data_IF_357303825950
#
_entry.id   IF_357303825950
#
_cell.length_a   1.000
_cell.length_b   1.000
_cell.length_c   1.000
_cell.angle_alpha   90.00
_cell.angle_beta   90.00
_cell.angle_gamma   90.00
#
_symmetry.space_group_name_H-M   'P 1'
#
loop_
_entity.id
_entity.type
_entity.pdbx_description
1 polymer ?
#
# COMPACT_ATOMS: atom_id res chain seq x y z
N UNK A 1 -38.50 8.92 17.29
CA UNK A 1 -39.52 7.76 16.27
C UNK A 1 -37.37 7.02 16.41
N UNK A 2 -36.44 7.23 17.06
CA UNK A 2 -35.07 6.89 16.13
C UNK A 2 -34.75 6.41 17.20
N UNK A 3 -33.90 5.16 17.28
CA UNK A 3 -33.30 3.98 17.90
C UNK A 3 -33.17 2.58 17.74
N UNK A 4 -32.44 2.04 16.89
CA UNK A 4 -32.21 0.62 17.02
C UNK A 4 -31.05 0.20 15.77
N UNK A 5 -29.70 0.74 16.10
CA UNK A 5 -29.29 0.05 15.25
C UNK A 5 -27.15 0.57 15.49
N UNK A 6 -27.83 0.45 16.52
CA UNK A 6 -25.81 0.09 17.14
C UNK A 6 -25.78 -1.18 18.29
N UNK A 7 -24.55 -2.18 18.60
CA UNK A 7 -24.02 -3.23 19.16
C UNK A 7 -24.42 -4.50 18.60
N UNK A 8 -24.19 -4.54 17.69
CA UNK A 8 -23.75 -6.10 17.19
C UNK A 8 -22.63 -6.61 16.64
N UNK A 9 -21.03 -7.04 17.23
CA UNK A 9 -21.18 -7.64 18.61
C UNK A 9 -19.58 -7.49 19.27
N UNK A 10 -19.65 -7.27 20.39
CA UNK A 10 -18.64 -7.63 21.65
C UNK A 10 -18.67 -8.93 22.56
N UNK A 11 -18.32 -10.18 23.12
CA UNK A 11 -18.51 -10.93 23.89
C UNK A 11 -17.22 -12.06 23.73
N UNK A 12 -16.66 -11.40 25.33
CA UNK A 12 -15.74 -12.53 26.08
C UNK A 12 -14.22 -13.60 25.46
N UNK A 13 -13.32 -13.02 26.37
CA UNK A 13 -12.50 -13.09 27.36
C UNK A 13 -12.53 -14.40 28.81
N UNK A 14 -10.98 -14.04 28.77
CA UNK A 14 -10.31 -15.68 29.89
C UNK A 14 -10.25 -17.10 29.03
N UNK A 15 -9.40 -17.25 29.85
CA UNK A 15 -8.60 -17.88 30.54
C UNK A 15 -7.05 -18.95 30.22
N UNK A 16 -5.38 -19.09 30.79
CA UNK A 16 -5.10 -18.37 31.84
C UNK A 16 -3.87 -18.73 32.19
N UNK A 17 -2.32 -18.30 32.37
CA UNK A 17 -1.05 -18.88 32.81
C UNK A 17 -0.35 -20.00 32.47
N UNK A 18 0.82 -19.77 32.84
CA UNK A 18 1.82 -19.51 33.20
C UNK A 18 3.47 -19.81 33.05
N UNK A 19 4.54 -18.69 33.16
CA UNK A 19 5.70 -18.83 33.80
C UNK A 19 6.70 -19.99 33.86
N UNK A 20 8.31 -19.53 33.60
CA UNK A 20 8.91 -19.15 34.92
C UNK A 20 10.36 -19.20 34.40
N UNK A 21 11.08 -17.70 34.99
CA UNK A 21 12.76 -17.60 34.94
C UNK A 21 13.93 -18.17 33.96
N UNK A 22 15.23 -17.30 34.26
CA UNK A 22 15.56 -16.37 35.15
C UNK A 22 17.18 -16.06 34.69
N UNK A 23 17.57 -14.57 34.55
CA UNK A 23 18.96 -14.16 34.99
C UNK A 23 19.85 -14.38 34.44
N UNK A 24 21.07 -13.57 33.88
CA UNK A 24 22.06 -12.71 34.93
C UNK A 24 22.40 -11.34 33.95
N UNK A 25 22.61 -10.00 34.44
CA UNK A 25 23.83 -9.57 34.94
C UNK A 25 24.96 -9.45 34.17
N UNK A 26 25.41 -7.88 33.57
CA UNK A 26 25.21 -6.38 33.61
C UNK A 26 26.59 -6.09 34.56
N UNK A 27 28.02 -5.30 34.06
CA UNK A 27 28.22 -4.02 34.64
C UNK A 27 28.10 -2.70 33.87
N UNK A 28 26.80 -2.05 34.29
CA UNK A 28 26.87 -0.78 35.37
C UNK A 28 27.91 0.41 35.00
N UNK A 29 26.75 1.30 34.42
CA UNK A 29 26.71 3.05 34.69
C UNK A 29 26.11 3.23 35.54
N UNK A 30 26.09 4.66 36.58
CA UNK A 30 25.20 5.00 36.83
C UNK A 30 24.06 5.89 36.21
N UNK A 31 22.89 5.59 36.68
CA UNK A 31 21.86 5.98 36.43
C UNK A 31 21.09 6.85 37.03
N UNK A 32 22.02 7.79 37.63
CA UNK A 32 21.51 8.69 38.81
C UNK A 32 21.62 10.35 38.04
N UNK A 33 22.80 10.28 37.49
CA UNK A 33 23.52 11.81 36.86
C UNK A 33 22.80 12.14 35.74
N UNK A 34 22.04 11.53 35.13
CA UNK A 34 21.39 11.60 33.92
C UNK A 34 19.86 12.26 33.99
N UNK A 35 19.33 11.54 35.50
CA UNK A 35 17.71 11.85 35.53
C UNK A 35 17.99 13.45 36.60
N UNK A 36 18.96 14.01 37.09
CA UNK A 36 18.50 15.10 37.80
C UNK A 36 18.58 16.34 36.97
N UNK A 37 19.68 16.64 35.92
CA UNK A 37 19.61 17.55 34.62
C UNK A 37 18.50 17.51 33.92
N UNK A 38 17.71 16.31 33.67
CA UNK A 38 16.13 16.55 33.30
C UNK A 38 15.39 16.94 33.89
N UNK A 39 15.91 16.73 35.25
CA UNK A 39 14.18 17.19 36.08
C UNK A 39 14.91 19.12 36.84
N UNK A 40 15.63 19.14 36.35
CA UNK A 40 16.27 20.67 36.49
C UNK A 40 15.23 21.54 35.33
N UNK A 41 15.56 20.95 34.37
CA UNK A 41 14.61 21.50 32.90
C UNK A 41 13.56 21.62 33.07
N UNK A 42 12.64 20.47 33.52
CA UNK A 42 11.25 20.43 33.25
C UNK A 42 11.00 21.53 34.42
N UNK A 43 11.75 21.40 35.46
CA UNK A 43 11.25 22.35 36.54
C UNK A 43 11.19 24.45 35.98
N UNK A 44 12.25 24.73 34.78
CA UNK A 44 12.09 25.53 34.52
C UNK A 44 11.30 26.19 34.04
N UNK A 45 10.20 25.33 33.16
CA UNK A 45 8.80 25.72 32.27
C UNK A 45 7.70 25.50 32.96
N UNK A 46 7.65 25.00 34.55
CA UNK A 46 6.55 24.89 34.69
C UNK A 46 5.98 26.28 35.92
N UNK A 47 7.25 27.12 36.16
CA UNK A 47 7.08 28.00 37.03
C UNK A 47 6.52 29.17 36.23
N UNK A 48 6.49 29.29 34.89
CA UNK A 48 6.37 30.57 33.98
C UNK A 48 4.59 30.06 33.45
N UNK A 49 4.39 29.52 34.14
CA UNK A 49 2.54 29.72 33.68
C UNK A 49 1.42 29.30 35.04
N UNK A 50 2.27 29.41 36.07
CA UNK A 50 1.53 29.60 37.28
C UNK A 50 1.08 30.73 37.91
N UNK A 51 1.08 32.12 37.07
CA UNK A 51 0.63 33.45 37.23
C UNK A 51 -0.34 33.93 37.21
N UNK A 52 -1.49 33.68 35.47
CA UNK A 52 -2.42 34.00 35.44
C UNK A 52 -3.61 32.89 34.99
N UNK A 53 -3.52 32.42 36.37
CA UNK A 53 -4.65 31.19 36.64
C UNK A 53 -4.78 30.91 38.08
N UNK A 54 -5.40 32.31 38.54
CA UNK A 54 -6.33 32.27 40.22
C UNK A 54 -6.68 33.07 40.28
N UNK A 55 -8.14 33.64 39.15
CA UNK A 55 -8.55 34.10 39.07
C UNK A 55 -10.55 33.47 38.18
N UNK A 56 -11.50 33.64 38.47
CA UNK A 56 -12.68 33.08 38.20
C UNK A 56 -12.14 31.46 38.38
N UNK A 57 -12.83 30.59 39.42
CA UNK A 57 -13.72 29.74 39.68
C UNK A 57 -15.05 29.89 39.85
N UNK A 58 -15.78 29.21 38.41
CA UNK A 58 -16.82 28.43 38.78
C UNK A 58 -17.01 27.94 37.19
N UNK A 59 -18.11 26.85 37.18
CA UNK A 59 -18.91 26.20 36.65
C UNK A 59 -18.66 25.99 34.97
N UNK A 60 -17.64 25.02 34.95
CA UNK A 60 -17.34 23.70 33.85
C UNK A 60 -17.93 22.32 34.02
N UNK A 61 -19.30 22.41 33.65
CA UNK A 61 -19.43 20.74 33.31
C UNK A 61 -18.56 19.78 32.84
N UNK A 62 -17.97 18.51 33.05
CA UNK A 62 -17.21 18.01 32.33
C UNK A 62 -17.62 17.84 30.75
N UNK A 63 -16.51 18.33 30.08
CA UNK A 63 -16.54 18.04 28.74
C UNK A 63 -15.66 16.85 28.56
N UNK A 64 -15.95 15.59 27.60
CA UNK A 64 -15.56 14.41 27.93
C UNK A 64 -14.25 14.78 26.95
N UNK A 65 -13.11 14.24 28.07
CA UNK A 65 -11.97 14.09 26.79
C UNK A 65 -12.47 13.00 25.60
N UNK A 66 -12.00 13.70 24.41
CA UNK A 66 -12.76 13.06 23.21
C UNK A 66 -11.35 11.96 23.23
N UNK A 67 -11.53 10.90 23.66
CA UNK A 67 -11.66 9.24 23.48
C UNK A 67 -10.35 9.46 21.91
N UNK A 68 -9.54 9.66 21.45
CA UNK A 68 -8.99 9.41 20.08
C UNK A 68 -9.31 8.03 19.99
N UNK A 69 -10.27 7.62 19.25
CA UNK A 69 -10.39 6.27 18.90
C UNK A 69 -9.31 6.14 18.02
N UNK A 70 -8.45 4.82 18.63
CA UNK A 70 -7.46 4.36 17.55
C UNK A 70 -8.02 4.17 16.71
N UNK A 71 -7.38 4.40 15.40
CA UNK A 71 -8.05 3.73 14.08
C UNK A 71 -8.33 2.85 14.10
N UNK A 72 -9.35 2.37 12.69
CA UNK A 72 -9.29 0.84 12.73
C UNK A 72 -8.53 -0.11 11.75
N UNK A 73 -7.99 -0.78 12.48
CA UNK A 73 -6.54 -1.76 12.41
C UNK A 73 -7.17 -3.42 11.17
N UNK A 74 -6.53 -2.87 10.25
CA UNK A 74 -6.67 -4.44 9.60
C UNK A 74 -6.21 -5.56 10.50
N UNK A 75 -7.28 -6.65 9.80
CA UNK A 75 -7.61 -7.45 10.51
C UNK A 75 -7.70 -8.85 10.03
N UNK A 76 -6.61 -9.53 9.53
CA UNK A 76 -6.36 -11.36 9.24
C UNK A 76 -8.21 -11.71 9.48
N UNK A 77 -8.75 -12.43 8.25
CA UNK A 77 -10.00 -12.95 7.82
C UNK A 77 -9.78 -14.19 8.38
N UNK A 78 -9.92 -14.86 8.75
CA UNK A 78 -10.13 -16.55 9.16
C UNK A 78 -10.58 -17.32 8.31
N UNK A 79 -10.00 -18.35 7.92
CA UNK A 79 -11.15 -19.13 7.08
C UNK A 79 -11.54 -18.82 5.89
N UNK A 80 -11.26 -17.74 5.29
CA UNK A 80 -11.07 -17.67 4.03
C UNK A 80 -9.81 -17.32 3.23
N UNK A 81 -9.52 -17.56 1.43
CA UNK A 81 -11.14 -18.34 1.43
C UNK A 81 -11.62 -19.77 2.00
N UNK A 82 -12.73 -20.03 1.82
CA UNK A 82 -12.39 -21.13 2.61
C UNK A 82 -12.41 -23.06 1.52
N UNK A 83 -11.67 -22.06 0.25
CA UNK A 83 -11.57 -23.37 -0.79
C UNK A 83 -9.69 -22.84 -1.33
N UNK A 84 -9.04 -23.44 -1.19
CA UNK A 84 -7.69 -23.26 -2.39
C UNK A 84 -8.64 -23.08 -3.58
N UNK A 85 -7.96 -21.79 -4.42
CA UNK A 85 -7.95 -21.37 -5.58
C UNK A 85 -7.09 -21.51 -6.72
N UNK A 86 -5.83 -22.15 -6.45
CA UNK A 86 -4.74 -22.58 -7.64
C UNK A 86 -4.17 -21.25 -8.30
N UNK A 87 -4.15 -20.35 -7.49
CA UNK A 87 -4.08 -19.31 -8.57
C UNK A 87 -2.36 -18.95 -8.60
N UNK A 88 -1.37 -19.38 -8.22
CA UNK A 88 -0.28 -19.54 -8.74
C UNK A 88 0.29 -18.24 -7.91
N UNK A 89 1.46 -17.11 -8.96
CA UNK A 89 1.88 -16.26 -8.20
C UNK A 89 0.75 -15.31 -8.31
N UNK A 90 -0.45 -14.62 -7.16
CA UNK A 90 -0.98 -13.84 -7.05
C UNK A 90 -0.30 -12.20 -7.14
N UNK A 91 -0.68 -11.25 -8.22
CA UNK A 91 0.49 -10.36 -8.42
C UNK A 91 -0.40 -8.35 -7.86
N UNK A 92 -1.66 -8.87 -7.89
CA UNK A 92 -2.43 -7.71 -7.88
C UNK A 92 -3.62 -8.04 -7.23
N UNK A 93 -3.88 -7.16 -6.55
CA UNK A 93 -5.45 -6.89 -5.69
C UNK A 93 -6.40 -6.00 -5.79
N UNK A 94 -7.59 -5.99 -5.08
CA UNK A 94 -8.20 -4.73 -5.89
C UNK A 94 -9.85 -4.81 -5.17
N UNK A 95 -10.19 -4.31 -4.78
CA UNK A 95 -11.72 -4.06 -4.33
C UNK A 95 -12.79 -3.29 -5.19
N UNK A 96 -13.96 -3.99 -5.49
CA UNK A 96 -14.80 -3.37 -6.99
C UNK A 96 -15.79 -2.43 -5.78
N UNK A 97 -17.17 -1.95 -6.51
CA UNK A 97 -18.03 -1.29 -5.88
C UNK A 97 -19.20 -2.00 -4.89
N UNK A 98 -18.81 -3.11 -5.41
CA UNK A 98 -19.46 -4.18 -4.78
C UNK A 98 -19.16 -4.26 -3.23
N UNK A 99 -18.23 -4.29 -3.26
CA UNK A 99 -17.34 -4.14 -1.96
C UNK A 99 -16.85 -6.23 -2.05
N UNK A 100 -16.41 -6.05 -3.28
CA UNK A 100 -16.23 -7.61 -3.86
C UNK A 100 -14.53 -7.39 -3.81
N UNK A 101 -13.24 -8.67 -3.36
CA UNK A 101 -12.07 -8.80 -3.59
C UNK A 101 -12.37 -8.90 -5.08
N UNK A 102 -11.08 -8.51 -5.97
CA UNK A 102 -10.37 -8.87 -6.94
C UNK A 102 -9.21 -9.28 -7.27
N UNK A 103 -9.35 -9.93 -8.09
CA UNK A 103 -7.63 -10.66 -7.61
C UNK A 103 -7.29 -10.72 -9.42
N UNK A 104 -5.63 -10.41 -9.65
CA UNK A 104 -4.98 -10.66 -10.47
C UNK A 104 -3.70 -11.56 -10.43
N UNK A 105 -3.77 -12.56 -11.17
CA UNK A 105 -2.80 -13.67 -10.62
C UNK A 105 -2.22 -14.50 -12.21
N UNK A 106 -0.59 -14.98 -11.94
CA UNK A 106 -0.57 -15.11 -13.03
C UNK A 106 -0.78 -17.01 -13.13
N UNK A 107 -1.75 -17.33 -12.73
CA UNK A 107 -1.67 -19.14 -13.13
C UNK A 107 -0.84 -19.59 -13.04
N UNK A 108 -0.35 -20.84 -14.12
CA UNK A 108 0.71 -21.53 -14.52
C UNK A 108 2.60 -20.64 -14.70
N UNK A 109 2.73 -19.14 -15.03
CA UNK A 109 3.21 -18.62 -15.06
C UNK A 109 4.29 -18.29 -14.01
N UNK A 110 5.84 -17.80 -13.46
CA UNK A 110 6.18 -17.71 -12.43
C UNK A 110 7.58 -16.96 -13.22
N UNK A 111 7.55 -15.61 -12.55
CA UNK A 111 8.69 -14.72 -12.84
C UNK A 111 10.30 -15.84 -11.79
N UNK A 112 10.83 -16.18 -12.72
CA UNK A 112 12.49 -16.66 -12.31
C UNK A 112 13.53 -15.37 -13.24
N UNK A 113 14.62 -15.57 -12.89
CA UNK A 113 15.98 -15.14 -13.35
C UNK A 113 16.04 -15.30 -15.27
N UNK A 114 15.67 -16.36 -15.66
CA UNK A 114 14.99 -16.75 -17.08
C UNK A 114 13.88 -16.06 -17.74
N UNK A 115 12.91 -15.30 -16.90
CA UNK A 115 12.38 -15.00 -17.95
C UNK A 115 11.94 -13.19 -18.60
N UNK A 116 12.91 -13.03 -18.13
CA UNK A 116 13.88 -11.74 -18.79
C UNK A 116 15.26 -11.86 -19.20
N UNK A 117 15.92 -11.08 -20.53
CA UNK A 117 16.90 -10.87 -21.18
C UNK A 117 17.49 -9.81 -20.02
N UNK A 118 19.07 -9.15 -19.75
CA UNK A 118 19.88 -8.05 -19.59
C UNK A 118 19.22 -6.66 -20.45
N UNK A 119 18.60 -6.67 -21.23
CA UNK A 119 18.30 -5.90 -21.95
C UNK A 119 16.29 -5.82 -21.32
N UNK A 120 16.02 -6.86 -20.43
CA UNK A 120 14.69 -6.28 -19.82
C UNK A 120 13.51 -6.94 -21.04
N UNK A 121 14.21 -7.59 -22.22
CA UNK A 121 12.95 -8.50 -22.94
C UNK A 121 12.75 -9.35 -22.57
N UNK A 122 11.09 -9.89 -22.81
CA UNK A 122 10.64 -11.09 -21.89
C UNK A 122 11.10 -12.25 -22.99
N UNK A 123 11.20 -13.38 -22.86
CA UNK A 123 12.37 -14.60 -23.30
C UNK A 123 10.87 -15.40 -23.63
N UNK A 124 10.24 -15.54 -22.82
CA UNK A 124 8.80 -16.39 -23.24
C UNK A 124 7.55 -16.23 -23.71
N UNK A 125 7.62 -15.55 -24.82
CA UNK A 125 6.33 -14.80 -25.50
C UNK A 125 5.98 -16.25 -26.54
N UNK A 126 7.19 -17.28 -26.98
CA UNK A 126 6.98 -18.68 -27.52
C UNK A 126 5.41 -19.54 -26.69
N UNK A 127 5.35 -19.14 -25.38
CA UNK A 127 4.44 -19.82 -24.85
C UNK A 127 2.68 -19.11 -24.85
N UNK A 128 2.88 -17.88 -25.72
CA UNK A 128 1.64 -17.34 -25.79
C UNK A 128 0.96 -16.16 -25.23
N UNK A 129 -0.13 -15.80 -24.87
CA UNK A 129 -0.80 -15.55 -23.28
C UNK A 129 -1.30 -16.55 -22.61
N UNK A 130 -1.54 -16.45 -21.42
CA UNK A 130 -2.16 -17.19 -20.07
C UNK A 130 -3.33 -17.69 -20.55
N UNK A 131 -3.71 -18.65 -20.53
CA UNK A 131 -5.12 -19.85 -21.21
C UNK A 131 -6.56 -19.41 -20.34
N UNK A 132 -5.68 -19.25 -19.09
CA UNK A 132 -6.85 -19.33 -18.14
C UNK A 132 -7.59 -18.12 -17.29
N UNK A 133 -8.50 -18.07 -16.65
CA UNK A 133 -8.98 -16.90 -16.44
C UNK A 133 -7.56 -16.43 -15.46
N UNK A 134 -7.43 -14.29 -15.35
CA UNK A 134 -6.22 -14.25 -14.29
C UNK A 134 -6.87 -12.95 -13.93
N UNK A 135 -8.14 -12.98 -13.57
CA UNK A 135 -8.94 -11.51 -12.82
C UNK A 135 -10.20 -12.89 -12.56
N UNK A 136 -9.92 -12.84 -11.00
CA UNK A 136 -10.95 -13.54 -10.24
C UNK A 136 -11.93 -12.80 -9.09
N UNK A 137 -13.11 -12.34 -9.64
CA UNK A 137 -14.03 -11.63 -7.94
C UNK A 137 -14.37 -12.76 -6.90
N UNK A 138 -14.11 -12.11 -5.85
CA UNK A 138 -14.61 -13.41 -4.88
C UNK A 138 -15.61 -12.93 -4.55
N UNK A 139 -16.21 -13.49 -3.76
CA UNK A 139 -17.55 -13.61 -2.50
C UNK A 139 -16.67 -13.01 -1.17
N UNK A 140 -17.09 -11.70 -0.47
CA UNK A 140 -16.33 -11.09 0.82
C UNK A 140 -16.34 -12.02 2.00
N UNK A 141 -17.29 -12.98 2.09
CA UNK A 141 -17.94 -13.72 3.22
C UNK A 141 -17.50 -15.21 3.21
N UNK A 142 -16.79 -15.36 1.79
CA UNK A 142 -16.43 -17.40 1.81
C UNK A 142 -15.54 -17.24 0.82
N UNK A 143 -15.04 -16.28 0.32
CA UNK A 143 -13.76 -16.20 -0.90
C UNK A 143 -14.29 -17.32 -2.16
N UNK A 144 -15.35 -18.01 -2.27
CA UNK A 144 -15.86 -18.60 -3.64
C UNK A 144 -15.70 -17.66 -4.62
N UNK A 145 -15.06 -17.83 -5.77
CA UNK A 145 -15.25 -17.54 -6.98
C UNK A 145 -16.83 -17.00 -7.54
N UNK A 146 -16.78 -15.39 -7.92
CA UNK A 146 -18.13 -15.28 -8.67
C UNK A 146 -18.11 -14.56 -9.69
N UNK A 147 -16.71 -14.24 -10.21
CA UNK A 147 -16.52 -13.73 -11.43
C UNK A 147 -14.98 -14.37 -11.96
N UNK A 148 -15.09 -14.20 -13.39
CA UNK A 148 -13.90 -14.85 -13.90
C UNK A 148 -13.85 -13.65 -15.07
N UNK A 149 -12.31 -13.34 -15.48
CA UNK A 149 -12.36 -12.76 -16.37
C UNK A 149 -10.32 -12.80 -17.03
N UNK A 150 -10.08 -11.92 -18.28
CA UNK A 150 -8.51 -11.84 -18.66
C UNK A 150 -7.94 -13.05 -19.34
N UNK A 151 -8.77 -14.50 -19.70
CA UNK A 151 -7.91 -15.52 -20.63
C UNK A 151 -7.94 -14.96 -21.49
N UNK A 152 -6.63 -15.54 -22.26
CA UNK A 152 -5.62 -15.20 -23.52
C UNK A 152 -5.30 -13.64 -23.38
N UNK A 153 -5.63 -12.80 -22.52
CA UNK A 153 -5.27 -11.50 -22.88
C UNK A 153 -3.90 -10.91 -21.93
N UNK A 154 -3.58 -11.78 -21.23
CA UNK A 154 -1.62 -11.15 -20.29
C UNK A 154 -0.80 -12.44 -20.43
N UNK A 155 0.33 -11.96 -20.35
CA UNK A 155 1.78 -13.31 -20.22
C UNK A 155 2.38 -13.02 -19.17
N UNK A 156 2.42 -11.44 -18.30
CA UNK A 156 2.99 -11.92 -16.65
C UNK A 156 2.07 -10.57 -16.25
N UNK A 157 1.14 -10.99 -15.68
CA UNK A 157 0.38 -10.12 -14.58
C UNK A 157 1.32 -9.58 -13.80
N UNK A 158 0.90 -8.24 -13.29
CA UNK A 158 1.64 -7.33 -12.27
C UNK A 158 0.48 -6.48 -11.19
N UNK A 159 0.45 -5.29 -11.87
CA UNK A 159 -0.80 -4.55 -10.63
C UNK A 159 -2.22 -4.87 -11.21
N UNK A 160 -2.78 -4.89 -10.29
CA UNK A 160 -4.48 -4.49 -10.18
C UNK A 160 -5.20 -2.99 -9.53
N UNK A 161 -5.79 -2.40 -10.09
CA UNK A 161 -6.47 -1.49 -9.65
C UNK A 161 -8.12 -0.86 -10.15
N UNK A 162 -9.26 -1.15 -9.20
CA UNK A 162 -10.38 -0.75 -9.96
C UNK A 162 -10.44 0.50 -9.40
N UNK A 163 -10.85 1.54 -10.85
CA UNK A 163 -11.85 2.94 -10.49
C UNK A 163 -13.23 2.97 -10.24
N UNK A 164 -13.10 3.91 -9.49
CA UNK A 164 -14.66 4.31 -9.11
C UNK A 164 -15.75 4.05 -9.97
N UNK A 165 -15.96 4.06 -11.37
CA UNK A 165 -16.97 3.47 -12.51
C UNK A 165 -16.59 1.85 -13.05
N UNK A 166 -15.68 1.10 -11.96
CA UNK A 166 -15.43 -0.30 -12.10
C UNK A 166 -14.66 -1.20 -13.40
N UNK A 167 -14.11 0.71 -14.13
CA UNK A 167 -12.93 0.04 -15.15
C UNK A 167 -11.76 -0.70 -14.14
N UNK A 168 -11.46 -1.61 -14.83
CA UNK A 168 -10.28 -2.68 -14.33
C UNK A 168 -8.93 -1.81 -14.99
N UNK A 169 -8.16 -1.79 -14.50
CA UNK A 169 -6.63 -0.72 -14.52
C UNK A 169 -5.71 -1.86 -14.33
N UNK A 170 -4.91 -2.45 -15.04
CA UNK A 170 -4.14 -3.46 -15.18
C UNK A 170 -2.34 -2.83 -15.69
N UNK A 171 -1.08 -3.62 -14.79
CA UNK A 171 0.12 -3.60 -15.45
C UNK A 171 0.70 -5.13 -16.22
N UNK A 172 0.89 -5.22 -17.45
CA UNK A 172 1.67 -6.26 -17.57
C UNK A 172 3.06 -6.16 -17.67
N UNK A 173 3.82 -6.64 -17.22
CA UNK A 173 5.46 -6.14 -17.15
C UNK A 173 6.15 -6.98 -18.44
N UNK A 174 6.02 -8.25 -19.05
CA UNK A 174 6.03 -8.87 -20.11
C UNK A 174 5.53 -8.16 -21.12
N UNK A 175 4.40 -7.99 -21.39
CA UNK A 175 4.41 -6.81 -22.97
C UNK A 175 4.83 -4.83 -22.29
N UNK A 176 5.30 -4.87 -21.03
CA UNK A 176 5.80 -3.28 -20.82
C UNK A 176 4.12 -2.56 -20.98
N UNK A 177 3.33 -3.02 -20.38
CA UNK A 177 2.31 -2.39 -21.33
C UNK A 177 1.39 -2.22 -19.74
N UNK A 178 0.37 -0.71 -19.67
CA UNK A 178 -0.22 -0.90 -18.74
C UNK A 178 -2.37 -0.30 -19.73
N UNK A 179 -2.71 -1.23 -18.92
CA UNK A 179 -4.04 -1.22 -19.97
C UNK A 179 -5.64 -0.66 -18.82
N UNK A 180 -6.31 -0.11 -19.66
CA UNK A 180 -7.58 0.28 -19.08
C UNK A 180 -9.37 -0.54 -19.77
N UNK A 181 -9.40 -1.30 -18.80
CA UNK A 181 -10.68 -2.08 -19.29
C UNK A 181 -12.05 -1.36 -18.55
N UNK A 182 -13.11 -1.53 -20.04
CA UNK A 182 -14.46 -0.81 -18.91
C UNK A 182 -14.78 -2.32 -18.60
N UNK A 183 -16.37 -1.93 -17.87
CA UNK A 183 -16.93 -3.41 -16.99
C UNK A 183 -17.18 -4.16 -18.41
N UNK A 184 -17.19 -5.45 -18.87
CA UNK A 184 -17.00 -6.55 -19.65
C UNK A 184 -16.86 -6.06 -21.04
N UNK A 185 -15.55 -5.33 -20.91
CA UNK A 185 -14.83 -5.26 -22.66
C UNK A 185 -13.72 -6.55 -22.58
N UNK A 186 -13.66 -6.57 -23.27
CA UNK A 186 -12.41 -7.67 -23.76
C UNK A 186 -11.34 -7.32 -24.43
N UNK A 187 -11.35 -5.82 -24.69
CA UNK A 187 -9.99 -4.87 -25.23
C UNK A 187 -10.49 -3.91 -24.76
N UNK A 188 -9.01 -3.51 -24.48
CA UNK A 188 -8.13 -1.95 -24.03
C UNK A 188 -8.79 -0.90 -24.27
N UNK A 189 -9.61 -0.08 -23.44
CA UNK A 189 -10.51 1.16 -23.71
C UNK A 189 -8.93 2.22 -23.78
N UNK A 190 -8.13 2.30 -23.43
CA UNK A 190 -6.40 2.44 -23.22
C UNK A 190 -5.67 2.37 -22.92
N UNK A 191 -4.65 1.96 -23.58
CA UNK A 191 -3.56 1.46 -23.45
C UNK A 191 -1.97 2.11 -23.41
N UNK A 192 -1.21 1.69 -22.69
CA UNK A 192 0.83 3.18 -22.14
C UNK A 192 1.78 1.55 -22.82
N UNK A 193 2.81 2.29 -23.08
CA UNK A 193 3.61 1.42 -23.43
C UNK A 193 3.60 0.49 -24.92
N UNK A 194 4.36 -0.18 -25.40
CA UNK A 194 4.77 -0.92 -26.51
C UNK A 194 4.93 -2.08 -26.24
N UNK A 195 4.02 -3.24 -27.10
CA UNK A 195 4.10 -4.66 -26.61
C UNK A 195 5.55 -5.00 -26.94
N UNK A 196 6.49 -6.16 -25.90
CA UNK A 196 7.74 -6.41 -25.76
C UNK A 196 8.48 -5.40 -25.89
N UNK A 197 8.53 -4.22 -25.77
CA UNK A 197 9.61 -3.25 -26.19
C UNK A 197 9.86 -2.48 -25.28
N UNK A 198 10.84 -2.73 -24.02
CA UNK A 198 10.56 -1.75 -22.69
C UNK A 198 11.84 -0.41 -23.50
N UNK A 199 11.19 0.39 -22.64
CA UNK A 199 12.04 1.36 -22.75
C UNK A 199 11.59 2.57 -21.94
N UNK A 200 12.46 3.63 -21.89
CA UNK A 200 12.71 4.98 -21.06
C UNK A 200 11.98 6.16 -21.72
N UNK A 201 11.96 6.27 -23.13
CA UNK A 201 11.04 6.81 -23.34
C UNK A 201 9.61 7.15 -23.14
N UNK A 202 8.57 8.14 -23.33
CA UNK A 202 7.55 8.97 -23.00
C UNK A 202 6.42 7.59 -23.28
N UNK A 203 6.78 7.14 -24.33
CA UNK A 203 5.45 5.68 -25.17
C UNK A 203 5.93 5.19 -24.63
N UNK A 204 7.37 4.44 -24.42
CA UNK A 204 7.64 2.83 -23.54
C UNK A 204 7.23 3.14 -22.11
N UNK A 205 7.38 1.92 -21.25
CA UNK A 205 7.25 1.81 -20.13
C UNK A 205 8.30 0.48 -20.09
N UNK A 206 8.54 0.05 -19.03
CA UNK A 206 9.54 -1.17 -18.51
C UNK A 206 9.55 -1.75 -17.18
N UNK A 207 8.27 -2.53 -17.56
CA UNK A 207 7.69 -3.45 -16.77
C UNK A 207 7.06 -2.54 -15.31
N UNK A 208 6.12 -2.09 -16.35
CA UNK A 208 5.19 -1.31 -14.90
C UNK A 208 4.48 -1.97 -14.19
N UNK A 209 4.25 -1.34 -12.74
CA UNK A 209 4.28 -1.78 -11.77
C UNK A 209 2.89 -1.59 -10.65
N UNK A 210 2.41 -0.44 -11.02
CA UNK A 210 1.01 0.18 -10.23
C UNK A 210 0.22 0.97 -11.05
N UNK A 211 -0.71 1.48 -10.88
CA UNK A 211 -1.65 2.27 -11.49
C UNK A 211 -2.40 2.85 -10.07
N UNK A 212 -2.48 4.14 -10.37
CA UNK A 212 -3.84 4.76 -9.32
C UNK A 212 -4.33 6.08 -10.23
N UNK A 213 -5.36 6.43 -10.04
CA UNK A 213 -6.84 6.84 -10.74
C UNK A 213 -7.59 7.67 -9.71
N UNK A 214 -7.36 9.23 -10.21
CA UNK A 214 -7.97 9.92 -9.16
C UNK A 214 -9.30 10.52 -9.74
N UNK A 215 -10.15 11.05 -8.73
CA UNK A 215 -11.34 11.46 -9.11
C UNK A 215 -11.87 12.25 -9.83
N UNK A 216 -10.31 13.07 -10.37
CA UNK A 216 -10.36 13.61 -11.75
C UNK A 216 -10.49 13.34 -13.15
N UNK A 217 -10.20 11.91 -13.06
CA UNK A 217 -9.89 11.06 -13.99
C UNK A 217 -8.31 11.09 -14.39
N UNK A 218 -7.73 11.62 -13.92
CA UNK A 218 -6.09 11.50 -14.55
C UNK A 218 -5.83 10.28 -13.66
N UNK A 219 -4.25 10.02 -14.52
CA UNK A 219 -3.84 8.48 -14.33
C UNK A 219 -2.53 8.53 -14.06
N UNK A 220 -1.98 7.65 -13.08
CA UNK A 220 -0.48 7.55 -12.74
C UNK A 220 -0.24 6.62 -12.96
N UNK A 221 1.30 5.93 -13.77
CA UNK A 221 1.54 5.04 -13.60
C UNK A 221 3.02 4.72 -13.28
N UNK A 222 3.34 3.95 -12.80
CA UNK A 222 4.64 3.34 -12.03
C UNK A 222 5.19 2.56 -12.79
N UNK A 223 6.73 2.88 -13.31
CA UNK A 223 7.13 2.40 -14.46
C UNK A 223 8.59 2.45 -13.66
N UNK A 224 8.73 1.25 -13.54
CA UNK A 224 9.67 0.98 -11.71
C UNK A 224 10.30 -0.36 -11.78
N UNK A 225 10.71 -1.61 -12.58
CA UNK A 225 11.45 -2.22 -12.28
C UNK A 225 12.84 -2.20 -13.00
N UNK A 226 12.56 -1.82 -13.97
CA UNK A 226 13.70 -0.75 -15.02
C UNK A 226 13.93 0.77 -15.16
N UNK A 227 12.69 1.46 -14.69
CA UNK A 227 12.54 2.83 -14.44
C UNK A 227 12.46 3.50 -13.40
N UNK A 228 12.82 4.52 -13.04
CA UNK A 228 12.84 5.25 -11.90
C UNK A 228 11.73 6.17 -11.59
N UNK A 229 10.42 6.52 -11.90
CA UNK A 229 9.73 7.24 -12.60
C UNK A 229 8.21 6.82 -12.37
N UNK A 230 6.98 7.87 -12.33
CA UNK A 230 5.54 7.80 -12.45
C UNK A 230 5.10 8.83 -13.20
N UNK A 231 4.64 8.09 -14.73
CA UNK A 231 3.84 8.83 -15.62
C UNK A 231 2.30 9.08 -15.59
N UNK A 232 2.33 10.74 -15.10
CA UNK A 232 0.84 11.34 -15.11
C UNK A 232 0.24 11.64 -16.60
N UNK A 233 -1.14 11.24 -16.72
CA UNK A 233 -1.79 11.05 -18.03
C UNK A 233 -3.47 11.91 -17.47
N UNK A 234 -3.72 12.63 -18.73
CA UNK A 234 -5.17 13.08 -18.61
C UNK A 234 -5.93 11.83 -18.54
N UNK A 235 -8.00 12.01 -18.55
CA UNK A 235 -8.32 10.94 -18.89
C UNK A 235 -8.91 10.30 -19.90
N UNK A 236 -7.76 11.27 -20.99
CA UNK A 236 -7.77 10.41 -22.28
C UNK A 236 -6.38 9.97 -22.75
N UNK A 237 -5.47 9.98 -21.97
CA UNK A 237 -4.28 9.20 -21.87
C UNK A 237 -3.17 9.96 -22.58
N UNK A 238 -3.51 11.40 -22.46
CA UNK A 238 -2.49 11.99 -22.51
C UNK A 238 -1.65 12.80 -22.34
N UNK A 239 -0.36 12.09 -21.84
CA UNK A 239 1.19 12.42 -21.24
C UNK A 239 0.70 13.94 -21.03
N UNK A 240 0.27 14.28 -19.03
CA UNK A 240 0.86 15.71 -18.65
C UNK A 240 2.17 16.07 -18.06
N UNK A 241 2.94 15.05 -17.55
CA UNK A 241 4.10 15.09 -16.52
C UNK A 241 4.63 14.18 -16.49
N UNK A 242 5.91 13.92 -16.08
CA UNK A 242 6.82 12.88 -15.25
C UNK A 242 6.92 13.18 -13.84
N UNK A 243 7.38 12.20 -12.87
CA UNK A 243 7.15 12.46 -12.12
C UNK A 243 8.79 11.29 -11.34
N UNK A 244 9.91 12.03 -10.75
CA UNK A 244 10.10 12.94 -10.25
C UNK A 244 10.53 14.27 -12.00
N UNK A 245 10.27 15.72 -11.58
CA UNK A 245 10.36 16.64 -12.73
C UNK A 245 11.36 17.37 -11.83
N UNK A 246 12.80 17.50 -12.61
CA UNK A 246 13.62 18.35 -11.87
C UNK A 246 12.92 19.89 -12.20
N UNK A 247 12.93 20.74 -10.58
CA UNK A 247 14.30 20.28 -10.06
C UNK A 247 14.13 20.23 -8.28
N UNK A 248 12.84 19.31 -8.68
CA UNK A 248 12.19 18.29 -7.75
C UNK A 248 13.60 17.32 -6.76
N UNK A 249 13.39 17.13 -5.73
CA UNK A 249 14.16 16.51 -4.71
C UNK A 249 14.23 15.10 -4.46
N UNK A 250 13.54 14.50 -5.23
CA UNK A 250 13.06 13.29 -5.31
C UNK A 250 13.87 12.19 -6.25
N UNK A 251 14.02 11.32 -5.60
CA UNK A 251 14.55 9.88 -6.22
C UNK A 251 13.68 8.18 -6.11
N UNK A 252 13.55 7.76 -7.21
CA UNK A 252 12.68 6.54 -6.58
C UNK A 252 13.65 5.19 -7.30
N UNK A 253 13.40 4.26 -6.33
CA UNK A 253 14.10 2.92 -6.73
C UNK A 253 13.40 1.76 -6.69
N UNK A 254 12.68 1.50 -7.69
CA UNK A 254 11.66 0.42 -7.82
C UNK A 254 10.32 1.28 -7.29
N UNK A 255 9.82 2.75 -7.96
CA UNK A 255 8.28 2.75 -7.47
C UNK A 255 7.22 1.28 -7.83
N UNK A 256 6.77 0.75 -6.69
CA UNK A 256 6.10 -0.47 -7.08
C UNK A 256 4.61 -0.54 -6.60
N UNK A 257 4.03 0.28 -5.39
CA UNK A 257 2.76 0.43 -5.28
C UNK A 257 2.61 2.02 -5.68
N UNK A 258 1.31 2.30 -5.80
CA UNK A 258 0.35 3.41 -5.75
C UNK A 258 -0.80 3.90 -5.38
N UNK A 259 -0.68 5.01 -4.02
CA UNK A 259 -2.05 5.13 -3.31
C UNK A 259 -2.29 6.53 -3.29
N UNK A 260 -3.72 7.17 -4.07
CA UNK A 260 -4.10 8.90 -3.95
C UNK A 260 -4.52 8.95 -2.76
N UNK A 261 -4.15 9.77 -1.88
CA UNK A 261 -5.22 10.69 -0.84
C UNK A 261 -5.27 12.16 -1.38
N UNK A 262 -6.47 11.93 -2.19
CA UNK A 262 -7.03 13.26 -2.74
C UNK A 262 -7.24 14.33 -2.03
N UNK A 263 -7.46 14.24 -1.05
CA UNK A 263 -7.72 14.99 0.17
C UNK A 263 -6.61 16.03 0.77
N UNK A 264 -5.26 15.36 0.48
CA UNK A 264 -4.38 16.06 0.86
C UNK A 264 -3.42 16.22 -0.78
N UNK A 265 -3.98 16.19 -1.28
CA UNK A 265 -3.53 16.22 -2.84
C UNK A 265 -2.02 15.67 -3.08
N UNK A 266 -1.59 14.01 -2.36
CA UNK A 266 -0.82 13.40 -2.45
C UNK A 266 -0.85 12.13 -2.88
N UNK A 267 0.35 11.84 -3.96
CA UNK A 267 0.72 10.13 -4.35
C UNK A 267 1.38 9.59 -3.82
N UNK A 268 0.93 8.82 -2.57
CA UNK A 268 2.09 7.83 -1.78
C UNK A 268 2.48 6.70 -2.55
N UNK A 269 3.92 6.45 -2.47
CA UNK A 269 4.72 5.88 -3.46
C UNK A 269 4.97 4.42 -2.50
N UNK A 270 5.23 3.32 -2.66
CA UNK A 270 5.79 2.34 -2.44
C UNK A 270 7.56 2.71 -3.30
N UNK A 271 8.50 2.98 -2.44
CA UNK A 271 9.95 3.23 -3.04
C UNK A 271 10.66 2.13 -2.60
N UNK A 272 10.32 1.23 -3.44
CA UNK A 272 10.50 -0.53 -2.38
C UNK A 272 11.95 -0.66 -2.12
N UNK A 273 13.13 -0.87 -2.90
CA UNK A 273 14.63 -0.85 -2.88
C UNK A 273 14.98 0.35 -2.01
N UNK A 274 14.12 1.43 -2.16
CA UNK A 274 14.87 2.73 -0.92
C UNK A 274 13.85 2.18 0.62
N UNK A 275 13.11 0.94 0.60
CA UNK A 275 12.39 0.92 2.03
C UNK A 275 11.91 1.73 2.83
N UNK A 276 11.31 2.90 1.96
CA UNK A 276 10.01 3.69 2.55
C UNK A 276 8.71 4.05 1.82
N UNK A 277 8.12 4.69 2.42
CA UNK A 277 6.36 5.09 1.62
C UNK A 277 7.17 6.53 1.45
N UNK A 278 7.14 7.23 -0.02
CA UNK A 278 6.91 8.37 -0.21
C UNK A 278 5.62 9.01 -1.19
N UNK A 279 5.84 10.87 -0.66
CA UNK A 279 4.03 11.03 -0.66
C UNK A 279 4.16 12.09 -1.48
N UNK A 280 5.54 12.48 -2.78
CA UNK A 280 5.15 13.78 -3.34
C UNK A 280 3.42 14.41 -3.40
N UNK A 281 3.62 15.36 -4.24
CA UNK A 281 2.13 16.25 -4.52
C UNK A 281 1.66 15.32 -6.34
N UNK A 282 0.52 15.20 -5.97
CA UNK A 282 -0.40 14.64 -7.19
C UNK A 282 -0.67 15.52 -7.91
N UNK A 283 -0.74 16.84 -7.84
CA UNK A 283 -0.82 18.16 -8.67
C UNK A 283 -2.19 18.00 -8.97
N UNK A 284 -3.77 17.61 -8.29
CA UNK A 284 -4.87 17.28 -9.15
C UNK A 284 -5.80 18.49 -9.34
N UNK A 285 -5.39 19.76 -7.67
CA UNK A 285 -6.21 20.74 -7.80
C UNK A 285 -5.47 22.11 -7.91
N UNK A 286 -3.72 22.31 -7.56
CA UNK A 286 -3.26 23.14 -7.60
C UNK A 286 -1.91 22.72 -8.18
N UNK A 287 -0.91 23.74 -9.06
CA UNK A 287 0.24 23.60 -9.67
C UNK A 287 0.93 24.49 -8.47
N UNK A 288 0.63 25.09 -7.13
CA UNK A 288 0.89 25.77 -6.62
C UNK A 288 1.81 24.70 -5.77
N UNK A 289 2.89 24.79 -5.28
CA UNK A 289 3.23 23.55 -4.19
C UNK A 289 4.16 22.30 -4.95
N UNK A 290 4.20 22.27 -6.26
CA UNK A 290 4.92 21.10 -7.02
C UNK A 290 6.12 21.11 -6.54
N UNK A 291 6.97 22.20 -5.98
CA UNK A 291 8.82 21.99 -5.61
C UNK A 291 8.38 21.54 -3.73
N UNK A 292 7.16 21.51 -2.81
CA UNK A 292 7.14 21.20 -2.25
C UNK A 292 7.90 19.62 -1.44
N UNK A 293 8.47 19.67 -0.85
CA UNK A 293 9.56 18.12 -0.91
C UNK A 293 8.39 16.93 -0.36
N UNK A 294 8.47 16.10 -0.93
CA UNK A 294 7.62 14.87 -0.93
C UNK A 294 7.57 14.23 0.68
N UNK A 295 6.71 14.28 1.50
CA UNK A 295 6.50 13.54 2.87
C UNK A 295 7.20 12.04 2.68
N UNK A 296 7.85 12.06 3.38
CA UNK A 296 8.85 10.49 3.65
C UNK A 296 9.12 10.32 5.09
N UNK A 297 7.95 8.20 4.57
CA UNK A 297 8.13 7.74 6.37
C UNK A 297 9.03 6.64 5.47
N UNK A 298 9.65 6.54 6.61
CA UNK A 298 10.92 5.82 6.36
C UNK A 298 11.27 5.43 8.19
N UNK A 299 10.99 3.75 8.74
CA UNK A 299 11.64 3.59 9.61
C UNK A 299 12.14 2.17 9.59
N UNK A 300 13.16 1.85 10.90
CA UNK A 300 14.46 1.21 11.11
C UNK A 300 13.81 -0.61 10.14
N UNK A 301 12.16 -0.99 10.81
CA UNK A 301 11.51 -2.18 10.50
C UNK A 301 10.83 -1.81 9.64
N UNK A 302 10.67 -1.09 8.70
CA UNK A 302 9.78 -1.35 7.29
C UNK A 302 10.32 -1.56 6.28
N UNK A 303 11.27 -2.19 6.13
CA UNK A 303 12.07 -3.17 5.17
C UNK A 303 11.73 -2.35 3.68
N UNK A 304 11.59 -3.71 2.72
CA UNK A 304 11.00 -3.56 1.46
C UNK A 304 10.03 -3.27 1.74
N UNK A 305 8.70 -2.48 1.10
CA UNK A 305 7.67 -1.48 0.51
C UNK A 305 7.21 -2.32 -0.66
N UNK A 306 6.10 -3.48 -0.85
CA UNK A 306 5.53 -3.87 -2.03
C UNK A 306 4.07 -3.28 -2.19
N UNK A 307 3.56 -3.40 -1.34
CA UNK A 307 2.08 -2.20 -1.69
C UNK A 307 2.23 -1.16 -0.98
N UNK A 308 0.69 -0.49 -1.05
CA UNK A 308 0.30 0.93 -0.38
C UNK A 308 -0.95 1.24 -0.66
N UNK A 309 -1.94 1.25 0.39
CA UNK A 309 -3.15 1.83 -0.07
C UNK A 309 -3.61 2.87 0.76
N UNK A 310 -5.05 3.75 0.73
CA UNK A 310 -5.28 4.86 0.95
C UNK A 310 -6.65 4.77 1.62
N UNK A 311 -7.08 4.73 2.92
CA UNK A 311 -8.91 5.20 3.20
C UNK A 311 -9.01 6.39 3.96
N UNK A 312 -9.29 7.18 3.65
CA UNK A 312 -9.69 8.79 4.53
C UNK A 312 -8.76 9.45 4.08
N UNK A 313 -7.53 10.06 5.40
CA UNK A 313 -6.18 10.26 5.94
C UNK A 313 -5.25 9.51 6.07
N UNK A 314 -5.45 7.82 6.26
CA UNK A 314 -4.60 6.71 6.55
C UNK A 314 -4.10 6.31 5.48
N UNK A 315 -2.73 5.80 5.37
CA UNK A 315 -2.06 4.83 4.43
C UNK A 315 -1.74 3.79 5.41
N UNK A 316 -1.87 2.86 4.30
CA UNK A 316 -2.16 1.39 4.54
C UNK A 316 -0.30 0.94 3.80
N UNK A 317 1.01 0.25 4.43
CA UNK A 317 1.99 -0.28 3.81
C UNK A 317 2.11 -1.78 3.78
N UNK A 318 2.66 -2.60 2.83
CA UNK A 318 3.02 -3.66 3.41
C UNK A 318 3.99 -4.11 2.81
N UNK A 319 5.53 -4.54 3.71
CA UNK A 319 6.58 -4.84 3.52
C UNK A 319 6.76 -6.27 2.94
N UNK A 320 8.37 -7.14 2.23
CA UNK A 320 8.43 -8.29 1.92
C UNK A 320 9.85 -8.57 2.58
N UNK A 321 9.90 -9.92 1.95
CA UNK A 321 11.06 -10.77 2.66
C UNK A 321 11.99 -9.43 2.22
N UNK A 322 13.12 -9.09 3.40
CA UNK A 322 14.15 -7.99 3.52
C UNK A 322 15.64 -8.61 3.96
N UNK A 323 15.14 -8.93 5.03
CA UNK A 323 16.15 -9.61 5.50
C UNK A 323 15.51 -10.57 6.78
N UNK A 324 16.90 -11.83 7.26
CA UNK A 324 15.89 -12.58 8.55
C UNK A 324 15.72 -11.71 9.82
N UNK A 325 16.04 -10.43 10.37
CA UNK A 325 15.61 -9.46 11.09
C UNK A 325 14.28 -8.70 10.51
N UNK A 326 14.35 -8.67 9.62
CA UNK A 326 12.89 -7.98 9.50
C UNK A 326 11.41 -8.91 9.28
N UNK A 327 10.19 -8.61 10.19
CA UNK A 327 8.96 -9.68 9.70
C UNK A 327 8.12 -8.97 8.44
N UNK A 328 7.99 -9.82 7.73
CA UNK A 328 6.83 -10.02 6.86
C UNK A 328 5.90 -8.93 7.71
N UNK A 329 5.38 -7.78 7.47
CA UNK A 329 3.98 -7.15 8.18
C UNK A 329 3.51 -6.14 7.46
N UNK A 330 2.12 -5.43 7.66
CA UNK A 330 1.60 -4.06 7.44
C UNK A 330 2.01 -3.21 8.29
N UNK A 331 1.32 -2.11 7.96
CA UNK A 331 2.19 -0.81 8.80
C UNK A 331 0.60 -0.05 8.48
N UNK A 332 0.04 0.13 9.66
CA UNK A 332 -1.41 1.89 9.18
C UNK A 332 -0.08 3.05 9.70
N UNK A 333 0.20 3.66 8.64
CA UNK A 333 0.75 5.32 8.54
C UNK A 333 -0.13 6.58 8.60
N UNK A 334 0.05 7.33 9.39
CA UNK A 334 -0.28 8.34 9.15
C UNK A 334 0.77 9.25 8.55
N UNK A 335 0.09 10.12 7.17
CA UNK A 335 0.64 11.06 6.49
C UNK A 335 1.19 12.39 6.52
N UNK A 336 -0.04 12.59 7.50
CA UNK A 336 0.39 14.06 7.91
C UNK A 336 1.48 14.60 9.06
N UNK A 337 1.39 13.57 9.95
CA UNK A 337 2.85 13.20 10.92
C UNK A 337 3.80 12.40 10.55
N UNK A 338 4.13 12.01 9.46
CA UNK A 338 4.99 10.95 8.83
C UNK A 338 5.38 9.90 9.65
N UNK A 339 4.39 9.37 10.35
CA UNK A 339 4.74 8.21 11.33
C UNK A 339 4.33 6.91 10.60
N UNK A 340 4.46 5.87 11.16
CA UNK A 340 4.10 4.39 11.17
C UNK A 340 3.01 4.37 12.66
N UNK A 341 1.85 4.10 12.63
CA UNK A 341 1.00 4.41 14.09
C UNK A 341 0.81 3.15 14.68
N UNK A 342 0.72 1.91 13.68
CA UNK A 342 0.45 1.07 14.17
C UNK A 342 1.04 0.03 13.09
N UNK A 343 1.26 -1.64 14.06
CA UNK A 343 1.85 -2.82 12.82
C UNK A 343 1.11 -3.63 13.04
N UNK A 344 0.77 -4.64 11.97
CA UNK A 344 0.21 -5.51 12.15
C UNK A 344 0.39 -6.92 11.20
N UNK A 345 0.25 -8.33 11.64
CA UNK A 345 0.97 -9.25 10.74
C UNK A 345 -0.68 -10.46 11.26
N UNK A 346 -0.59 -11.62 10.17
CA UNK A 346 -1.10 -13.02 10.58
C UNK A 346 -0.34 -13.11 11.72
N UNK A 347 -1.92 -14.03 12.11
CA UNK A 347 -1.12 -14.93 13.92
C UNK A 347 -0.51 -15.96 13.21
N UNK A 348 -0.84 -16.65 12.23
CA UNK A 348 -0.09 -17.73 11.76
C UNK A 348 1.22 -17.70 10.70
N UNK A 349 2.67 -17.88 11.35
CA UNK A 349 3.72 -17.53 10.56
C UNK A 349 3.35 -18.73 9.10
N UNK A 350 3.41 -18.09 7.49
CA UNK A 350 3.79 -19.03 6.83
C UNK A 350 4.74 -19.92 6.38
N UNK A 351 5.13 -21.17 6.49
CA UNK A 351 6.62 -21.52 6.25
C UNK A 351 7.22 -20.82 5.58
N UNK A 352 8.89 -21.10 5.77
CA UNK A 352 9.71 -20.33 4.77
C UNK A 352 9.51 -20.96 3.26
N UNK A 353 8.96 -21.85 2.91
CA UNK A 353 9.04 -23.15 1.52
C UNK A 353 8.05 -22.31 0.84
N UNK A 354 7.08 -20.87 1.01
CA UNK A 354 6.62 -20.03 0.13
C UNK A 354 7.25 -19.09 -0.17
N UNK A 355 8.26 -18.46 0.42
CA UNK A 355 9.32 -17.63 0.24
C UNK A 355 9.64 -16.93 -1.01
N UNK A 356 8.74 -17.84 -2.15
CA UNK A 356 9.62 -17.78 -3.57
C UNK A 356 8.44 -16.95 -4.46
N UNK A 357 7.23 -16.78 -3.33
CA UNK A 357 6.06 -16.84 -4.24
C UNK A 357 5.23 -15.57 -4.06
N UNK A 358 6.15 -14.60 -3.08
CA UNK A 358 5.37 -13.33 -2.55
C UNK A 358 5.19 -12.02 -3.00
N UNK A 359 4.39 -11.78 -3.70
CA UNK A 359 3.70 -10.67 -4.39
C UNK A 359 2.33 -10.13 -3.45
N UNK A 360 1.69 -11.01 -2.62
CA UNK A 360 0.65 -10.93 -2.13
C UNK A 360 0.59 -10.33 -0.83
N UNK A 361 0.17 -8.77 -0.66
CA UNK A 361 0.45 -7.79 0.40
C UNK A 361 -0.72 -6.46 0.21
N UNK A 362 -1.18 -6.19 -0.33
CA UNK A 362 -2.37 -5.01 -0.70
C UNK A 362 -3.84 -4.63 -1.04
N UNK A 363 -4.40 -5.89 -0.27
CA UNK A 363 -6.24 -5.46 -0.31
C UNK A 363 -6.74 -6.14 0.87
N UNK A 364 -7.05 -5.35 1.79
CA UNK A 364 -8.71 -4.46 2.11
C UNK A 364 -8.05 -3.29 2.25
N UNK A 365 -9.47 -2.31 2.70
CA UNK A 365 -9.84 -0.91 3.09
C UNK A 365 -10.45 -0.14 2.02
N UNK A 366 -10.52 -0.13 0.51
CA UNK A 366 -10.69 0.51 -0.46
C UNK A 366 -12.30 0.16 -0.36
N UNK A 367 -13.31 1.28 -0.87
CA UNK A 367 -14.59 1.25 -0.49
C UNK A 367 -15.01 1.40 1.05
N UNK A 368 -15.76 1.95 2.00
CA UNK A 368 -16.63 2.10 2.29
C UNK A 368 -16.65 3.97 2.98
#
# INVERSE_FOLDING_TARGET
MAANCVARSVLILLLVLHCVHRSCCIPRISQREIYDEVRQLLALSSNSLQKDIDDSREDSSELPEASISKPDVPKAVKNWPQKDLNLGQVSGVAVNSHLQPVIFHRAGRVWDENTFNSSHHYQQEHLGPIKDDTILTLDPKTGAIVGRWGASLFFLPHGLTIDRHNNLWVTDVALHQAFKFRPGDNYPSLSFGVPFQPGTGIRHLCKPTSIAVASTGEIFIADGYCNTRILKYNAAGGLLRVIPNPPEFLSLVVPHGLALIESLDRLCVADRENMRVTCPRAGLYSTRGETEPALTIQQPDMGRVFGVAAKGNLMYAVNGPTSFLLPVQGMTIDPQSETVIDHWAPEECLPETLANEYEIWSAQMENY
#
